data_IF_372520827815
#
_entry.id   IF_372520827815
#
_cell.length_a   1.000
_cell.length_b   1.000
_cell.length_c   1.000
_cell.angle_alpha   90.00
_cell.angle_beta   90.00
_cell.angle_gamma   90.00
#
_symmetry.space_group_name_H-M   'P 1'
#
loop_
_entity.id
_entity.type
_entity.pdbx_description
1 polymer ?
#
# COMPACT_ATOMS: atom_id res chain seq x y z
N UNK A 1 -12.25 22.48 7.47
CA UNK A 1 -11.94 22.36 9.20
C UNK A 1 -11.58 20.68 9.04
N UNK A 2 -10.39 20.38 7.92
CA UNK A 2 -10.60 19.27 7.62
C UNK A 2 -9.83 18.51 8.56
N UNK A 3 -11.18 17.43 8.91
CA UNK A 3 -10.46 16.00 10.12
C UNK A 3 -10.59 15.05 8.71
N UNK A 4 -9.21 15.72 7.89
CA UNK A 4 -8.67 13.92 7.49
C UNK A 4 -8.27 13.37 8.65
N UNK A 5 -9.44 11.88 8.98
CA UNK A 5 -8.94 10.57 9.85
C UNK A 5 -7.78 10.68 9.15
N UNK A 6 -6.28 10.91 9.81
CA UNK A 6 -5.03 10.19 9.45
C UNK A 6 -5.62 8.92 9.08
N UNK A 7 -4.65 8.64 8.52
CA UNK A 7 -4.88 6.76 8.49
C UNK A 7 -4.02 6.24 8.83
N UNK A 8 -5.10 5.08 9.84
CA UNK A 8 -5.17 4.53 11.32
C UNK A 8 -3.76 3.59 10.88
N UNK A 9 -2.68 4.12 10.68
CA UNK A 9 -1.01 3.92 11.01
C UNK A 9 -0.51 2.97 9.88
N UNK A 10 -0.37 3.91 9.10
CA UNK A 10 0.56 3.69 7.95
C UNK A 10 2.10 2.36 8.16
N UNK A 11 2.51 2.49 9.35
CA UNK A 11 3.33 1.77 9.38
C UNK A 11 2.68 0.13 9.97
N UNK A 12 1.49 -0.43 9.79
CA UNK A 12 1.14 -1.68 9.57
C UNK A 12 1.25 -1.94 8.42
N UNK A 13 1.56 -1.05 7.30
CA UNK A 13 1.66 -1.28 5.57
C UNK A 13 3.16 -1.69 5.52
N UNK A 14 4.14 -0.92 5.90
CA UNK A 14 5.00 -1.37 5.64
C UNK A 14 5.88 -2.56 5.94
N UNK A 15 6.15 -2.94 4.78
CA UNK A 15 6.52 -4.28 4.58
C UNK A 15 8.28 -4.69 4.72
N UNK A 16 8.80 -3.25 4.08
CA UNK A 16 10.05 -3.12 4.17
C UNK A 16 10.57 -1.82 4.62
N UNK A 17 11.08 -1.58 5.42
CA UNK A 17 12.15 -0.34 6.14
C UNK A 17 13.68 -0.39 5.78
N UNK A 18 14.34 -0.10 4.56
CA UNK A 18 15.41 -0.15 4.43
C UNK A 18 16.38 1.41 4.62
N UNK A 19 17.77 1.07 4.17
CA UNK A 19 18.38 2.65 5.14
C UNK A 19 17.74 3.64 3.39
N UNK A 20 17.82 3.20 2.02
CA UNK A 20 16.96 4.15 0.79
C UNK A 20 15.95 3.76 0.18
N UNK A 21 15.22 2.51 0.50
CA UNK A 21 13.84 2.03 -0.03
C UNK A 21 12.94 1.95 1.07
N UNK A 22 11.62 1.83 1.32
CA UNK A 22 10.85 1.35 1.11
C UNK A 22 9.69 0.71 0.80
N UNK A 23 8.80 -0.09 1.16
CA UNK A 23 8.04 -0.67 0.56
C UNK A 23 6.80 -1.05 1.32
N UNK A 24 5.69 -0.51 1.10
CA UNK A 24 4.33 -0.29 1.38
C UNK A 24 3.66 -1.47 0.83
N UNK A 25 2.62 -2.25 1.58
CA UNK A 25 1.36 -3.08 0.90
C UNK A 25 -0.02 -2.70 1.37
N UNK A 26 -0.50 -2.42 0.27
CA UNK A 26 -1.90 -1.79 0.83
C UNK A 26 -2.88 -2.54 0.05
N UNK A 27 -3.56 -3.54 1.07
CA UNK A 27 -4.62 -4.29 0.97
C UNK A 27 -5.83 -3.79 0.33
N UNK A 28 -6.68 -4.25 -0.53
CA UNK A 28 -7.77 -4.09 -0.78
C UNK A 28 -9.19 -5.25 -1.17
N UNK A 29 -10.04 -4.78 -0.64
CA UNK A 29 -11.05 -5.22 -1.72
C UNK A 29 -12.16 -5.43 -2.49
N UNK A 30 -12.38 -3.99 -2.70
CA UNK A 30 -12.88 -3.32 -4.27
C UNK A 30 -11.54 -2.61 -4.69
N UNK A 31 -11.16 -2.72 -5.92
CA UNK A 31 -10.63 -1.69 -6.65
C UNK A 31 -11.10 -0.75 -6.52
N UNK A 32 -11.94 -0.36 -7.28
CA UNK A 32 -12.50 0.65 -7.83
C UNK A 32 -13.04 1.74 -6.28
N UNK A 33 -13.82 0.97 -6.10
CA UNK A 33 -14.01 1.63 -4.81
C UNK A 33 -13.11 2.36 -3.71
N UNK A 34 -11.91 1.83 -3.63
CA UNK A 34 -10.64 2.04 -2.62
C UNK A 34 -9.65 2.99 -3.49
N UNK A 35 -9.53 3.03 -5.09
CA UNK A 35 -8.89 4.47 -5.43
C UNK A 35 -8.62 5.36 -4.57
N UNK A 36 -9.58 6.09 -4.10
CA UNK A 36 -9.70 7.34 -3.10
C UNK A 36 -8.31 7.13 -2.33
N UNK A 37 -8.59 5.83 -1.24
CA UNK A 37 -7.66 5.37 -0.02
C UNK A 37 -6.63 5.42 -0.98
N UNK A 38 -6.00 4.80 -1.64
CA UNK A 38 -4.82 4.40 -2.43
C UNK A 38 -3.93 6.01 -2.50
N UNK A 39 -5.11 6.57 -3.03
CA UNK A 39 -4.73 8.16 -3.03
C UNK A 39 -4.21 8.67 -2.11
N UNK A 40 -4.74 8.56 -0.93
CA UNK A 40 -4.25 9.18 0.44
C UNK A 40 -3.29 8.45 0.92
N UNK A 41 -3.14 7.42 0.76
CA UNK A 41 -1.53 6.54 1.14
C UNK A 41 -0.36 7.07 0.02
N UNK A 42 -0.45 7.45 -0.83
CA UNK A 42 0.16 8.14 -1.92
C UNK A 42 0.74 9.32 -1.31
N UNK A 43 -0.33 10.63 -0.92
CA UNK A 43 0.14 11.92 -0.52
C UNK A 43 0.98 11.41 0.92
N UNK A 44 0.36 10.67 1.36
CA UNK A 44 1.07 10.69 2.90
C UNK A 44 2.39 10.14 2.76
N UNK A 45 2.46 9.04 2.11
CA UNK A 45 3.94 8.56 2.11
C UNK A 45 5.20 9.58 0.61
N UNK A 46 4.70 10.54 0.43
CA UNK A 46 5.38 11.04 -0.72
C UNK A 46 5.78 12.74 0.31
N UNK A 47 4.56 12.49 1.21
CA UNK A 47 4.85 13.98 2.22
C UNK A 47 5.76 13.63 3.34
N UNK A 48 5.82 12.87 3.99
CA UNK A 48 6.31 11.97 5.18
C UNK A 48 7.70 11.36 5.07
N UNK A 49 7.61 10.45 3.95
CA UNK A 49 8.69 9.43 4.12
C UNK A 49 9.66 8.86 2.77
N UNK A 50 9.04 9.78 1.66
CA UNK A 50 9.92 9.34 0.43
C UNK A 50 9.15 9.65 -1.11
N UNK A 51 9.87 10.01 -2.02
CA UNK A 51 9.09 9.83 -3.64
C UNK A 51 8.86 8.52 -3.86
N UNK A 52 7.80 8.34 -4.27
CA UNK A 52 7.67 6.83 -5.03
C UNK A 52 8.09 6.50 -6.26
N UNK A 53 8.50 5.49 -6.42
CA UNK A 53 9.12 5.07 -7.99
C UNK A 53 8.34 4.41 -8.39
N UNK A 54 7.37 3.33 -7.75
CA UNK A 54 6.76 2.24 -8.38
C UNK A 54 5.29 1.74 -7.47
N UNK A 55 3.97 1.25 -8.35
CA UNK A 55 2.72 0.93 -7.74
C UNK A 55 2.78 0.13 -8.22
N UNK A 56 2.81 -1.41 -7.82
CA UNK A 56 2.59 -3.02 -8.67
C UNK A 56 1.58 -3.26 -7.98
N UNK A 57 0.33 -3.45 -9.20
CA UNK A 57 -1.00 -3.83 -8.84
C UNK A 57 -0.97 -5.60 -8.63
N UNK A 58 -1.40 -6.01 -7.86
CA UNK A 58 -1.63 -7.33 -7.12
C UNK A 58 -3.41 -7.26 -7.53
N UNK A 59 -3.65 -7.46 -8.43
CA UNK A 59 -4.48 -8.06 -8.98
C UNK A 59 -5.15 -9.34 -9.54
N UNK A 60 -4.93 -10.41 -8.76
CA UNK A 60 -5.26 -12.05 -9.17
C UNK A 60 -6.38 -11.96 -8.52
N UNK A 61 -7.03 -13.16 -9.19
CA UNK A 61 -7.91 -14.21 -8.72
C UNK A 61 -7.08 -15.24 -8.20
N UNK A 62 -6.85 -15.52 -7.08
CA UNK A 62 -5.88 -17.11 -6.88
C UNK A 62 -7.38 -18.43 -6.49
N UNK A 63 -7.23 -19.03 -7.46
CA UNK A 63 -7.72 -20.24 -7.06
C UNK A 63 -7.04 -21.18 -5.87
N UNK A 64 -8.24 -20.90 -4.89
CA UNK A 64 -7.55 -22.13 -4.01
C UNK A 64 -9.01 -22.49 -3.71
N UNK A 65 -8.64 -23.97 -4.12
CA UNK A 65 -8.94 -25.05 -4.25
C UNK A 65 -9.34 -25.57 -2.67
N UNK A 66 -10.49 -25.64 -1.99
CA UNK A 66 -11.06 -26.00 -0.40
C UNK A 66 -11.58 -26.89 -0.71
N UNK A 67 -11.90 -28.35 -1.80
CA UNK A 67 -12.35 -29.36 -1.75
C UNK A 67 -13.89 -29.18 -1.44
N UNK A 68 -14.39 -28.51 -1.66
CA UNK A 68 -15.89 -28.49 -0.82
C UNK A 68 -16.86 -26.96 -1.31
N UNK A 69 -16.07 -26.02 -2.13
CA UNK A 69 -17.10 -25.16 -2.82
C UNK A 69 -16.05 -24.16 -3.47
N UNK A 70 -15.74 -23.87 -4.17
CA UNK A 70 -15.07 -22.82 -4.63
C UNK A 70 -15.30 -21.40 -4.14
N UNK A 71 -14.52 -21.00 -3.23
CA UNK A 71 -14.14 -19.53 -2.52
C UNK A 71 -13.12 -19.04 -3.15
N UNK A 72 -13.32 -17.94 -3.74
CA UNK A 72 -12.09 -17.04 -4.50
C UNK A 72 -11.96 -16.21 -3.33
N UNK A 73 -10.40 -16.60 -2.73
CA UNK A 73 -9.81 -15.38 -1.78
C UNK A 73 -8.68 -14.94 -2.53
N UNK A 74 -8.66 -14.31 -3.64
CA UNK A 74 -7.69 -13.10 -4.11
C UNK A 74 -6.84 -12.60 -3.32
N UNK A 75 -6.23 -12.83 -3.18
CA UNK A 75 -4.71 -11.73 -2.27
C UNK A 75 -5.29 -10.62 -3.73
N UNK A 76 -6.23 -9.32 -2.85
CA UNK A 76 -5.64 -8.46 -3.43
C UNK A 76 -4.83 -6.78 -3.26
N UNK A 77 -3.67 -6.24 -3.85
CA UNK A 77 -3.69 -4.76 -3.34
C UNK A 77 -2.50 -4.16 -3.86
N UNK A 78 -2.01 -2.95 -3.64
CA UNK A 78 -1.11 -2.66 -4.37
C UNK A 78 0.61 -2.80 -3.38
N UNK A 79 1.56 -3.69 -3.91
CA UNK A 79 2.81 -3.07 -3.29
C UNK A 79 3.04 -1.63 -4.42
N UNK A 80 2.98 -0.53 -3.17
CA UNK A 80 4.03 0.89 -3.51
C UNK A 80 5.73 0.63 -2.69
N UNK A 81 6.45 1.05 -3.69
CA UNK A 81 7.54 1.35 -3.59
C UNK A 81 8.29 2.98 -3.31
N UNK A 82 9.19 3.05 -2.61
CA UNK A 82 9.29 4.58 -2.37
C UNK A 82 11.03 4.55 -2.34
N UNK A 83 11.77 5.82 -2.17
CA UNK A 83 13.29 6.12 -2.31
C UNK A 83 13.06 7.26 -0.93
N UNK A 84 13.47 6.82 0.02
CA UNK A 84 13.10 7.73 1.46
C UNK A 84 14.35 8.78 0.94
N UNK A 85 13.52 9.86 1.87
CA UNK A 85 14.04 10.88 1.79
C UNK A 85 15.46 10.66 3.02
N UNK A 86 16.14 10.66 2.13
CA UNK A 86 17.49 10.83 3.33
C UNK A 86 17.97 12.55 4.09
N UNK A 87 17.60 11.99 5.05
CA UNK A 87 18.45 13.43 5.80
C UNK A 87 19.66 13.09 5.60
N UNK A 88 19.79 14.53 4.99
CA UNK A 88 21.47 14.41 4.92
C UNK A 88 21.91 15.52 6.30
N UNK A 89 22.68 14.32 7.09
CA UNK A 89 22.86 15.34 8.33
C UNK A 89 23.41 16.00 7.87
N UNK A 90 22.79 17.55 8.21
CA UNK A 90 23.75 19.13 8.35
C UNK A 90 24.37 18.80 9.59
#
# INVERSE_FOLDING_TARGET
>A
MDNHNKPSNIRSLIKYDGKLWGICYLSIDDFENELSKLGEILDYIEENYGKIIAIIPNIGLTSTSIILGTSFQGVKGFAIIYNKYVSKHQ
#
